data_IF_904420521615
#
_entry.id   IF_904420521615
#
_cell.length_a   1.000
_cell.length_b   1.000
_cell.length_c   1.000
_cell.angle_alpha   90.00
_cell.angle_beta   90.00
_cell.angle_gamma   90.00
#
_symmetry.space_group_name_H-M   'P 1'
#
loop_
_entity.id
_entity.type
_entity.pdbx_description
1 polymer ?
#
# COMPACT_ATOMS: atom_id res chain seq x y z
N UNK A 1 6.33 -17.82 -10.24
CA UNK A 1 5.66 -16.75 -11.01
C UNK A 1 4.16 -17.07 -9.96
N UNK A 2 4.02 -16.30 -9.19
CA UNK A 2 2.81 -15.80 -8.11
C UNK A 2 1.90 -14.98 -8.76
N UNK A 3 1.02 -15.86 -9.38
CA UNK A 3 -0.07 -15.10 -10.51
C UNK A 3 -0.57 -14.34 -9.65
N UNK A 4 -1.58 -12.96 -10.09
CA UNK A 4 -2.67 -12.01 -9.39
C UNK A 4 -3.36 -13.02 -8.79
N UNK A 5 -3.58 -12.47 -7.22
CA UNK A 5 -4.80 -13.37 -6.97
C UNK A 5 -6.80 -13.38 -7.36
N UNK A 6 -6.35 -11.88 -7.87
CA UNK A 6 -7.43 -11.84 -8.71
C UNK A 6 -6.75 -10.89 -9.90
N UNK A 7 -7.91 -10.72 -11.22
CA UNK A 7 -7.41 -10.15 -12.64
C UNK A 7 -7.84 -8.84 -12.34
N UNK A 8 -7.08 -8.20 -13.10
CA UNK A 8 -6.83 -6.58 -12.96
C UNK A 8 -8.14 -5.60 -13.23
N UNK A 9 -8.89 -4.94 -12.58
CA UNK A 9 -10.48 -4.68 -12.97
C UNK A 9 -10.20 -3.80 -14.21
N UNK A 10 -11.94 -4.09 -14.57
CA UNK A 10 -11.98 -3.19 -15.53
C UNK A 10 -12.35 -1.90 -15.63
N UNK A 11 -11.35 -1.20 -16.48
CA UNK A 11 -11.84 0.35 -15.76
C UNK A 11 -12.82 0.98 -16.15
N UNK A 12 -12.89 1.68 -14.95
CA UNK A 12 -14.17 2.50 -14.77
C UNK A 12 -14.59 3.76 -15.80
N UNK A 13 -15.91 4.04 -16.01
CA UNK A 13 -16.25 4.88 -16.98
C UNK A 13 -15.64 6.17 -16.66
N UNK A 14 -15.15 7.20 -17.38
CA UNK A 14 -14.31 8.51 -17.01
C UNK A 14 -13.23 8.44 -16.83
N UNK A 15 -12.26 7.48 -17.24
CA UNK A 15 -10.94 7.27 -17.56
C UNK A 15 -10.62 6.83 -19.19
N UNK A 16 -9.28 7.65 -19.59
CA UNK A 16 -8.83 7.32 -20.72
C UNK A 16 -7.84 6.83 -20.50
N UNK A 17 -7.38 6.14 -21.84
CA UNK A 17 -5.77 6.16 -21.28
C UNK A 17 -4.98 6.99 -22.03
N UNK A 18 -3.95 6.86 -21.42
CA UNK A 18 -2.44 7.77 -22.11
C UNK A 18 -2.20 7.02 -23.28
N UNK A 19 -2.51 8.11 -24.22
CA UNK A 19 -1.53 7.48 -25.81
C UNK A 19 -0.60 7.85 -25.81
N UNK A 20 0.20 6.95 -26.87
CA UNK A 20 1.71 7.34 -27.16
C UNK A 20 2.59 6.32 -26.37
N UNK A 21 2.51 5.84 -24.93
CA UNK A 21 3.29 4.96 -24.29
C UNK A 21 4.08 3.87 -24.89
N UNK A 22 5.41 3.87 -24.21
CA UNK A 22 5.91 2.49 -24.49
C UNK A 22 5.62 1.36 -23.65
N UNK A 23 5.10 0.15 -24.32
CA UNK A 23 4.89 -0.86 -23.68
C UNK A 23 5.81 -1.33 -22.59
N UNK A 24 5.17 -1.92 -21.41
CA UNK A 24 6.33 -2.02 -20.13
C UNK A 24 7.08 -3.38 -20.41
N UNK A 25 7.93 -3.11 -20.98
CA UNK A 25 9.32 -4.39 -20.92
C UNK A 25 9.76 -4.90 -19.35
N UNK A 26 9.51 -5.62 -18.60
CA UNK A 26 10.40 -6.02 -17.27
C UNK A 26 11.83 -6.09 -17.41
N UNK A 27 12.17 -6.72 -18.61
CA UNK A 27 13.65 -6.94 -19.28
C UNK A 27 14.49 -5.77 -19.34
N UNK A 28 13.75 -4.58 -19.66
CA UNK A 28 14.48 -3.39 -20.37
C UNK A 28 14.15 -2.21 -19.14
N UNK A 29 12.92 -2.67 -18.14
CA UNK A 29 12.62 -1.35 -17.03
C UNK A 29 12.79 -1.94 -15.80
N UNK A 30 12.96 -2.88 -15.59
CA UNK A 30 13.91 -3.38 -14.17
C UNK A 30 14.61 -3.45 -13.99
N UNK A 31 15.68 -3.34 -12.72
CA UNK A 31 16.56 -3.48 -12.49
C UNK A 31 16.27 -3.91 -10.50
N UNK A 32 15.63 -5.21 -10.21
CA UNK A 32 15.62 -5.65 -9.18
C UNK A 32 16.21 -6.15 -8.23
N UNK A 33 16.54 -5.68 -7.09
CA UNK A 33 18.07 -5.46 -6.11
C UNK A 33 17.04 -5.59 -4.86
N UNK A 34 18.10 -6.46 -4.04
CA UNK A 34 17.11 -6.63 -2.61
C UNK A 34 17.81 -5.73 -1.78
N UNK A 35 16.86 -5.15 -0.58
CA UNK A 35 17.46 -3.97 0.47
C UNK A 35 18.59 -4.43 1.43
N UNK A 36 19.41 -3.92 1.98
CA UNK A 36 20.58 -4.06 2.50
C UNK A 36 19.75 -4.35 3.68
N UNK A 37 18.79 -3.87 4.47
CA UNK A 37 18.20 -3.90 5.74
C UNK A 37 17.22 -4.41 5.75
N UNK A 38 16.36 -5.06 6.50
CA UNK A 38 14.88 -5.31 6.65
C UNK A 38 14.90 -5.35 8.26
N UNK A 39 14.16 -4.42 8.54
CA UNK A 39 13.70 -4.33 9.92
C UNK A 39 12.43 -4.60 10.21
N UNK A 40 12.18 -5.21 11.52
CA UNK A 40 11.28 -6.35 11.61
C UNK A 40 10.11 -5.10 13.29
N UNK A 41 8.79 -5.51 13.15
CA UNK A 41 8.29 -5.05 14.30
C UNK A 41 8.50 -5.13 15.64
N UNK A 42 9.63 -6.40 15.88
CA UNK A 42 9.74 -6.27 17.17
C UNK A 42 10.76 -5.55 17.11
N UNK A 43 11.65 -4.64 16.36
CA UNK A 43 12.68 -3.61 16.55
C UNK A 43 12.20 -2.71 16.34
N UNK A 44 10.78 -2.13 16.40
CA UNK A 44 9.96 -1.32 16.57
C UNK A 44 8.73 -1.03 17.71
N UNK A 45 8.95 -2.16 18.29
CA UNK A 45 8.68 -2.26 19.95
C UNK A 45 7.19 -3.12 20.05
N UNK A 46 6.45 -3.48 18.82
CA UNK A 46 4.99 -4.22 18.93
C UNK A 46 5.47 -5.75 19.63
N UNK A 47 4.51 -6.03 20.23
CA UNK A 47 4.36 -7.71 21.09
C UNK A 47 4.44 -8.60 20.15
N UNK A 48 4.66 -9.84 20.60
CA UNK A 48 4.90 -11.46 19.57
C UNK A 48 3.13 -11.79 19.56
N UNK A 49 2.46 -11.02 20.22
CA UNK A 49 1.01 -10.97 20.15
C UNK A 49 0.44 -10.11 18.76
N UNK A 50 0.91 -8.97 18.91
CA UNK A 50 0.49 -8.06 17.51
C UNK A 50 1.03 -8.35 16.15
N UNK A 51 1.95 -9.01 16.26
CA UNK A 51 2.75 -9.46 15.59
C UNK A 51 2.36 -10.65 14.51
N UNK A 52 1.99 -11.79 15.38
CA UNK A 52 0.81 -13.07 14.94
C UNK A 52 -0.04 -12.59 14.54
N UNK A 53 -0.85 -11.42 14.32
CA UNK A 53 -1.84 -10.94 13.63
C UNK A 53 -1.63 -10.37 12.56
N UNK A 54 -0.38 -9.69 12.32
CA UNK A 54 -0.07 -9.69 10.87
C UNK A 54 0.28 -10.25 9.97
N UNK A 55 0.57 -9.99 8.44
CA UNK A 55 1.51 -10.72 7.58
C UNK A 55 2.43 -11.29 7.58
N UNK A 56 2.80 -10.38 8.11
CA UNK A 56 4.30 -10.62 8.37
C UNK A 56 5.50 -9.73 9.27
N UNK A 57 6.45 -10.12 9.93
CA UNK A 57 6.87 -9.49 11.20
C UNK A 57 8.21 -8.23 10.27
N UNK A 58 7.70 -8.22 9.12
CA UNK A 58 8.66 -6.84 8.44
C UNK A 58 8.24 -5.96 7.98
N UNK A 59 8.65 -4.89 9.16
CA UNK A 59 8.23 -3.69 9.77
C UNK A 59 8.56 -2.69 8.60
N UNK A 60 9.86 -2.15 8.16
CA UNK A 60 10.48 -1.46 6.77
C UNK A 60 11.82 -1.66 5.94
N UNK A 61 12.07 -1.10 5.18
CA UNK A 61 13.61 -1.84 4.33
C UNK A 61 13.95 -0.44 4.48
N UNK A 62 15.40 -0.61 4.11
CA UNK A 62 16.80 0.66 3.85
C UNK A 62 16.04 0.29 2.16
N UNK A 63 16.34 1.88 1.64
CA UNK A 63 15.86 1.91 0.04
C UNK A 63 16.74 0.65 -1.24
N UNK A 64 16.08 0.43 -1.85
CA UNK A 64 16.38 -0.55 -2.83
C UNK A 64 16.03 -0.84 -4.58
N UNK A 65 16.69 -0.94 -5.08
CA UNK A 65 16.50 -0.77 -6.68
C UNK A 65 15.44 -1.54 -6.99
N UNK A 66 14.36 -0.83 -8.13
CA UNK A 66 13.52 -1.47 -8.85
C UNK A 66 13.66 -1.44 -10.12
N UNK A 67 13.62 -0.09 -10.59
CA UNK A 67 13.68 0.56 -11.99
C UNK A 67 15.42 0.28 -12.66
N UNK A 68 15.59 0.27 -13.25
CA UNK A 68 16.62 0.67 -14.17
C UNK A 68 16.65 2.30 -14.80
N UNK A 69 17.89 2.38 -15.27
CA UNK A 69 18.07 3.55 -15.22
C UNK A 69 16.46 4.49 -17.04
N UNK A 70 16.39 3.10 -17.58
CA UNK A 70 15.41 3.17 -18.69
C UNK A 70 13.59 3.29 -18.05
N UNK A 71 13.43 2.67 -16.93
CA UNK A 71 12.73 2.24 -16.57
C UNK A 71 12.07 3.65 -15.67
N UNK A 72 13.21 3.73 -14.96
CA UNK A 72 12.98 5.39 -14.34
C UNK A 72 12.71 6.65 -15.13
N UNK A 73 13.56 6.78 -16.29
CA UNK A 73 13.31 7.94 -16.86
C UNK A 73 11.58 7.68 -17.47
N UNK A 74 10.79 6.42 -17.99
CA UNK A 74 9.91 6.18 -18.31
C UNK A 74 9.24 6.48 -17.64
N UNK A 75 9.34 6.02 -16.15
CA UNK A 75 8.02 6.28 -15.16
C UNK A 75 8.03 7.71 -14.59
N UNK A 76 9.25 8.70 -15.01
CA UNK A 76 8.87 10.15 -15.06
C UNK A 76 8.10 10.60 -15.56
N UNK A 77 8.21 10.30 -17.14
CA UNK A 77 7.47 11.19 -18.00
C UNK A 77 5.93 10.56 -17.84
N UNK A 78 5.63 9.07 -17.58
CA UNK A 78 4.37 9.12 -17.19
C UNK A 78 3.78 9.70 -15.87
N UNK A 79 4.26 9.98 -14.75
CA UNK A 79 4.27 10.59 -13.88
C UNK A 79 3.88 11.98 -14.38
N UNK A 80 4.26 12.54 -14.94
CA UNK A 80 4.32 13.92 -15.36
C UNK A 80 2.88 14.27 -16.31
N UNK A 81 3.13 13.33 -16.88
CA UNK A 81 1.53 13.18 -17.85
C UNK A 81 0.17 12.92 -16.99
N UNK A 82 0.68 11.65 -16.30
CA UNK A 82 -0.62 11.85 -15.59
C UNK A 82 -0.96 13.03 -14.00
N UNK A 83 0.46 13.71 -13.75
CA UNK A 83 0.10 15.07 -13.56
C UNK A 83 -1.31 16.18 -13.17
N UNK A 84 -1.45 15.71 -14.49
CA UNK A 84 -2.66 16.68 -15.42
C UNK A 84 -4.14 16.20 -14.47
N UNK A 85 -4.19 14.76 -13.99
CA UNK A 85 -5.26 14.64 -12.87
C UNK A 85 -5.00 14.45 -11.79
N UNK A 86 -4.01 15.57 -11.26
CA UNK A 86 -3.99 15.42 -9.91
C UNK A 86 -5.36 16.08 -9.04
N UNK A 87 -5.66 15.70 -7.98
CA UNK A 87 -6.40 16.33 -7.07
C UNK A 87 -6.12 16.07 -5.96
N UNK A 88 -6.56 17.27 -5.19
CA UNK A 88 -6.67 17.06 -3.53
C UNK A 88 -7.10 15.91 -3.13
N UNK A 89 -7.13 15.69 -1.59
CA UNK A 89 -7.92 14.39 -0.95
C UNK A 89 -7.79 15.43 0.40
N UNK A 90 -8.49 14.63 1.57
CA UNK A 90 -7.73 15.37 2.83
C UNK A 90 -6.83 15.17 3.36
N UNK A 91 -6.28 14.28 2.94
CA UNK A 91 -4.89 13.86 3.22
C UNK A 91 -3.14 14.36 2.67
N UNK A 92 -3.85 14.43 1.00
CA UNK A 92 -2.66 14.89 0.47
C UNK A 92 -2.97 15.76 -0.54
N UNK A 93 -2.41 17.31 -0.75
CA UNK A 93 -2.80 17.88 -1.27
C UNK A 93 -3.16 18.12 -3.12
N UNK A 94 -2.14 16.88 -3.45
CA UNK A 94 -1.77 17.15 -5.18
C UNK A 94 -1.83 15.41 -4.95
N UNK A 95 -2.35 14.51 -5.23
CA UNK A 95 -2.00 13.08 -5.68
C UNK A 95 -2.74 12.54 -6.99
N UNK A 96 -2.54 11.77 -7.90
CA UNK A 96 -2.92 11.21 -8.03
C UNK A 96 -4.04 9.22 -7.74
N UNK A 97 -4.60 9.30 -7.57
CA UNK A 97 -5.54 7.92 -7.52
C UNK A 97 -5.68 7.14 -8.24
N UNK A 98 -5.84 5.92 -8.19
CA UNK A 98 -6.45 5.12 -9.90
C UNK A 98 -5.13 5.52 -10.94
N UNK A 99 -4.39 5.45 -10.69
CA UNK A 99 -3.79 5.84 -12.40
C UNK A 99 -3.17 4.99 -13.30
N UNK A 100 -3.27 3.62 -12.89
CA UNK A 100 -3.34 2.14 -12.94
C UNK A 100 -4.30 2.07 -13.89
N UNK A 101 -5.44 2.61 -14.26
CA UNK A 101 -6.95 3.14 -15.50
C UNK A 101 -6.44 4.06 -16.17
N UNK A 102 -5.27 4.81 -16.01
CA UNK A 102 -5.14 5.49 -17.01
C UNK A 102 -3.91 5.19 -17.86
N UNK A 103 -2.63 4.75 -17.46
CA UNK A 103 -1.55 4.20 -18.07
C UNK A 103 -1.35 2.93 -17.62
N UNK A 104 -0.68 2.53 -19.12
CA UNK A 104 -0.89 1.09 -19.33
C UNK A 104 0.16 0.25 -18.41
N UNK A 105 1.43 1.04 -19.29
CA UNK A 105 2.68 1.10 -18.64
C UNK A 105 2.43 1.02 -16.72
N UNK A 106 2.33 1.86 -16.55
CA UNK A 106 2.08 2.26 -14.74
C UNK A 106 1.38 0.99 -14.33
N UNK A 107 0.25 0.83 -15.14
CA UNK A 107 -0.56 -0.45 -14.44
C UNK A 107 0.03 -1.86 -14.77
N UNK A 108 0.90 -2.13 -15.66
CA UNK A 108 1.79 -3.34 -16.10
C UNK A 108 2.97 -3.46 -14.98
N UNK A 109 3.29 -2.44 -14.59
CA UNK A 109 4.42 -2.74 -13.61
C UNK A 109 4.41 -3.00 -12.68
N UNK A 110 2.87 -2.06 -11.86
CA UNK A 110 2.05 -2.20 -11.10
C UNK A 110 1.66 -3.52 -10.62
N UNK A 111 1.40 -4.45 -11.58
CA UNK A 111 1.03 -5.81 -11.54
C UNK A 111 2.32 -6.57 -12.25
N UNK A 112 3.52 -6.09 -12.15
CA UNK A 112 4.38 -7.16 -12.88
C UNK A 112 4.53 -8.80 -11.83
N UNK A 113 4.37 -9.58 -12.37
CA UNK A 113 5.40 -10.92 -11.66
C UNK A 113 6.72 -10.99 -11.52
N UNK A 114 7.58 -10.13 -11.95
CA UNK A 114 8.70 -9.85 -11.60
C UNK A 114 9.42 -9.46 -9.90
N UNK A 115 8.20 -7.95 -10.17
CA UNK A 115 8.25 -7.40 -8.95
C UNK A 115 7.35 -7.79 -7.94
N UNK A 116 6.71 -8.65 -8.50
CA UNK A 116 5.41 -9.44 -7.03
C UNK A 116 6.44 -10.68 -6.31
N UNK A 117 6.97 -11.20 -7.15
CA UNK A 117 8.27 -12.20 -6.72
C UNK A 117 9.18 -11.63 -5.67
N UNK A 118 10.09 -10.23 -6.56
CA UNK A 118 10.84 -9.86 -5.86
C UNK A 118 10.41 -9.18 -3.99
N UNK A 119 8.85 -9.02 -4.28
CA UNK A 119 8.23 -8.16 -2.56
C UNK A 119 7.90 -9.69 -1.87
N UNK A 120 7.87 -10.84 -2.57
CA UNK A 120 7.36 -11.98 -1.97
C UNK A 120 9.30 -12.16 -1.23
N UNK A 121 9.83 -12.24 -1.93
CA UNK A 121 11.11 -11.86 -0.91
C UNK A 121 11.41 -11.67 0.24
N UNK A 122 11.37 -10.14 0.02
CA UNK A 122 11.28 -9.05 0.69
C UNK A 122 10.78 -9.24 1.96
N UNK A 123 8.84 -9.36 1.87
CA UNK A 123 7.87 -9.77 2.87
C UNK A 123 8.31 -11.02 3.41
N UNK A 124 9.23 -12.09 2.84
CA UNK A 124 9.76 -13.17 3.47
C UNK A 124 7.91 -14.25 3.31
N UNK A 125 6.92 -13.69 2.95
CA UNK A 125 5.74 -14.33 2.44
C UNK A 125 5.17 -14.27 1.13
N UNK A 126 4.17 -15.69 0.89
CA UNK A 126 3.92 -14.73 -0.65
C UNK A 126 2.74 -13.67 -0.82
N UNK A 127 2.71 -12.66 -1.35
CA UNK A 127 2.08 -11.31 -1.39
C UNK A 127 1.36 -11.31 -3.19
N UNK A 128 0.48 -10.39 -3.20
CA UNK A 128 0.34 -9.93 -4.43
C UNK A 128 -0.40 -8.82 -4.66
N UNK A 129 -0.07 -8.36 -6.01
CA UNK A 129 -0.79 -6.81 -5.87
C UNK A 129 -2.50 -6.74 -5.37
N UNK A 130 -2.57 -4.93 -4.67
CA UNK A 130 -3.88 -4.93 -3.51
C UNK A 130 -4.91 -5.18 -5.32
N UNK A 131 -6.22 -5.83 -4.67
CA UNK A 131 -7.21 -6.17 -5.66
C UNK A 131 -7.65 -4.78 -6.08
N UNK A 132 -8.24 -4.11 -4.90
CA UNK A 132 -8.93 -2.80 -4.95
C UNK A 132 -8.02 -1.42 -6.13
N UNK A 133 -7.80 -1.22 -6.88
CA UNK A 133 -6.94 -1.13 -8.21
C UNK A 133 -6.53 0.35 -7.67
N UNK A 134 -7.77 1.47 -7.17
CA UNK A 134 -7.22 2.29 -6.58
C UNK A 134 -5.75 2.61 -6.04
N UNK A 135 -5.36 1.40 -5.20
CA UNK A 135 -4.24 1.06 -3.93
C UNK A 135 -3.13 1.15 -5.04
N UNK A 136 -2.72 0.60 -6.57
CA UNK A 136 -1.77 0.61 -7.13
C UNK A 136 -1.34 1.29 -7.64
N UNK A 137 -0.02 1.90 -8.52
CA UNK A 137 0.36 2.85 -8.70
C UNK A 137 0.15 4.72 -8.20
N UNK A 138 -0.27 4.75 -6.76
CA UNK A 138 -0.63 5.97 -6.30
C UNK A 138 0.39 6.86 -6.43
N UNK A 139 0.33 8.03 -6.91
CA UNK A 139 1.34 9.23 -7.58
C UNK A 139 1.05 10.43 -5.94
N UNK A 140 2.33 10.88 -5.73
CA UNK A 140 2.36 11.86 -4.42
C UNK A 140 3.10 12.95 -5.64
N UNK A 141 2.63 13.95 -5.54
CA UNK A 141 3.58 15.37 -6.39
C UNK A 141 3.43 16.28 -4.86
N UNK A 142 4.89 16.89 -5.46
CA UNK A 142 5.45 18.42 -4.20
C UNK A 142 3.83 19.24 -4.18
N UNK A 143 3.40 19.35 -2.93
CA UNK A 143 2.64 20.18 -2.89
C UNK A 143 2.91 21.80 -3.44
N UNK A 144 2.11 22.34 -2.97
CA UNK A 144 1.83 24.19 -4.18
C UNK A 144 2.66 24.72 -2.78
N UNK A 145 2.52 24.66 -1.39
CA UNK A 145 2.87 25.59 -0.82
C UNK A 145 4.31 24.71 -0.05
N UNK A 146 5.38 25.77 -0.15
CA UNK A 146 6.82 25.17 0.79
C UNK A 146 6.36 25.13 2.05
N UNK A 147 7.68 24.29 3.06
CA UNK A 147 7.37 23.77 4.41
C UNK A 147 6.12 22.85 4.55
N UNK A 148 4.76 22.84 3.88
CA UNK A 148 3.78 21.80 3.53
C UNK A 148 4.51 20.32 3.73
N UNK A 149 4.02 19.87 4.46
CA UNK A 149 4.71 18.40 4.47
C UNK A 149 3.63 18.05 3.51
N UNK A 150 4.24 17.03 2.53
CA UNK A 150 3.73 16.19 1.37
C UNK A 150 2.43 15.09 1.63
N UNK A 151 2.58 14.43 2.82
CA UNK A 151 1.96 13.39 3.66
C UNK A 151 2.23 13.96 5.33
N UNK A 152 0.91 14.20 5.43
CA UNK A 152 1.41 14.18 7.51
C UNK A 152 1.90 12.83 8.48
N UNK A 153 2.43 12.93 9.39
CA UNK A 153 2.38 11.19 10.27
C UNK A 153 1.03 10.61 10.03
N UNK A 154 1.43 9.67 9.43
CA UNK A 154 0.11 8.27 9.63
C UNK A 154 0.75 7.22 9.74
N UNK A 155 -0.30 5.96 9.34
CA UNK A 155 -0.02 5.34 9.31
C UNK A 155 -1.12 4.57 8.38
N UNK A 156 -0.44 3.91 7.23
CA UNK A 156 -1.31 3.18 5.64
C UNK A 156 -2.68 2.91 6.05
N UNK A 157 -3.53 3.24 5.12
CA UNK A 157 -4.76 1.77 5.11
C UNK A 157 -4.16 0.56 4.27
N UNK A 158 -2.81 0.90 3.95
CA UNK A 158 -2.32 -0.89 3.13
C UNK A 158 -1.68 -1.58 4.26
N UNK A 159 -1.93 -3.05 3.67
CA UNK A 159 -1.17 -3.70 4.80
C UNK A 159 -0.15 -3.43 4.72
N UNK A 160 0.49 -3.61 3.11
CA UNK A 160 1.95 -3.55 3.10
C UNK A 160 2.01 -2.94 1.27
N UNK A 161 3.12 -2.27 1.36
CA UNK A 161 3.77 -1.21 0.21
C UNK A 161 4.65 -1.06 0.21
N UNK A 162 4.96 -0.88 -1.44
CA UNK A 162 6.46 -0.21 -1.67
C UNK A 162 5.97 1.58 -1.78
N UNK A 163 7.34 2.52 -1.40
CA UNK A 163 7.17 3.65 -1.50
C UNK A 163 8.49 3.89 -2.64
N UNK A 164 8.49 4.32 -3.54
CA UNK A 164 9.37 4.43 -4.63
C UNK A 164 9.59 5.90 -4.88
N UNK A 165 10.72 6.49 -5.13
CA UNK A 165 11.17 8.25 -5.56
C UNK A 165 11.26 7.74 -7.09
N UNK A 166 10.16 8.76 -7.65
CA UNK A 166 9.97 8.87 -9.11
C UNK A 166 10.70 9.70 -9.71
N UNK A 167 10.73 11.33 -9.19
CA UNK A 167 11.93 12.37 -9.47
C UNK A 167 12.66 11.99 -8.58
N UNK A 168 13.98 12.69 -8.80
CA UNK A 168 15.06 12.48 -8.74
C UNK A 168 14.90 12.85 -6.93
N UNK A 169 15.33 12.00 -6.35
CA UNK A 169 15.46 12.65 -4.74
C UNK A 169 16.98 13.72 -3.87
N UNK A 170 17.70 13.25 -4.59
CA UNK A 170 19.37 14.07 -4.91
C UNK A 170 19.11 15.64 -4.54
N UNK A 171 18.32 16.18 -5.58
CA UNK A 171 18.23 17.43 -5.93
C UNK A 171 17.50 17.85 -5.17
N UNK A 172 16.53 17.47 -4.62
CA UNK A 172 15.44 18.09 -3.73
C UNK A 172 15.76 18.41 -2.30
N UNK A 173 15.13 19.74 -1.47
CA UNK A 173 15.73 20.05 -0.50
C UNK A 173 14.32 19.42 1.09
N UNK A 174 14.67 18.82 1.46
CA UNK A 174 13.47 18.58 1.89
C UNK A 174 12.35 17.48 1.05
N UNK A 175 11.27 17.67 1.79
CA UNK A 175 10.52 16.29 0.76
C UNK A 175 10.53 14.55 1.18
N UNK A 176 11.75 14.64 2.30
CA UNK A 176 12.04 13.33 2.51
C UNK A 176 10.88 12.03 3.28
N UNK A 177 11.11 10.97 2.82
CA UNK A 177 10.69 10.14 3.34
C UNK A 177 10.32 9.31 4.80
N UNK A 178 9.74 9.64 5.57
CA UNK A 178 10.35 9.64 6.61
C UNK A 178 9.52 8.49 8.01
N UNK A 179 9.78 7.38 8.19
CA UNK A 179 9.32 6.91 9.13
C UNK A 179 10.02 6.53 11.11
N UNK A 180 8.64 6.64 11.55
CA UNK A 180 8.94 6.20 13.25
C UNK A 180 8.94 4.77 13.71
N UNK A 181 10.46 4.65 14.56
CA UNK A 181 10.60 3.00 14.83
C UNK A 181 9.71 3.37 16.47
N UNK A 182 8.44 2.93 16.42
CA UNK A 182 7.80 2.78 17.62
C UNK A 182 6.35 2.06 17.01
N UNK A 183 5.82 1.89 17.61
CA UNK A 183 4.26 1.37 17.54
C UNK A 183 3.12 2.61 17.09
N UNK A 184 2.27 2.08 16.39
CA UNK A 184 0.71 3.07 16.53
C UNK A 184 0.13 3.66 17.44
N UNK A 185 0.35 2.97 18.29
CA UNK A 185 -0.42 3.33 19.44
C UNK A 185 0.47 4.26 20.65
N UNK A 186 1.86 3.77 20.49
CA UNK A 186 2.77 5.42 21.25
C UNK A 186 2.86 6.21 20.57
N UNK A 187 2.60 6.62 18.94
CA UNK A 187 2.35 7.76 18.31
C UNK A 187 0.76 8.08 18.78
N UNK A 188 -0.05 7.60 18.60
CA UNK A 188 -1.16 8.03 19.08
C UNK A 188 -1.44 8.57 20.53
N UNK A 189 -0.63 8.45 21.90
CA UNK A 189 -0.44 8.66 23.29
C UNK A 189 0.05 10.37 22.76
N UNK A 190 1.27 10.24 21.89
CA UNK A 190 1.67 11.43 21.97
C UNK A 190 0.44 12.46 21.25
N UNK A 191 0.08 11.93 20.37
CA UNK A 191 -0.67 12.67 19.46
C UNK A 191 -2.01 13.71 20.49
N UNK A 192 -2.87 12.42 21.44
CA UNK A 192 -3.23 13.02 22.07
C UNK A 192 -2.66 13.75 23.20
N UNK A 193 -1.40 14.33 23.66
CA UNK A 193 -0.62 15.10 23.93
C UNK A 193 -0.45 15.99 23.25
N UNK A 194 -0.66 16.58 21.67
CA UNK A 194 -0.68 17.40 21.10
C UNK A 194 1.02 17.49 20.92
N UNK A 195 1.66 16.12 21.37
CA UNK A 195 3.29 15.71 20.90
C UNK A 195 3.53 15.18 19.83
N UNK A 196 4.64 15.46 18.68
CA UNK A 196 5.11 14.66 17.53
C UNK A 196 5.93 13.32 17.70
N UNK A 197 5.94 12.45 17.23
CA UNK A 197 7.27 11.60 17.07
C UNK A 197 8.74 11.94 17.15
N UNK A 198 9.74 11.69 18.57
CA UNK A 198 10.42 11.89 18.55
C UNK A 198 11.53 12.31 17.83
N UNK A 199 12.08 12.81 17.07
CA UNK A 199 12.70 13.03 16.22
C UNK A 199 13.89 11.69 15.84
N UNK A 200 14.93 11.48 17.08
CA UNK A 200 16.06 10.68 17.40
C UNK A 200 15.36 9.59 17.54
N UNK A 201 13.85 9.43 17.31
CA UNK A 201 13.27 7.79 16.82
C UNK A 201 12.86 7.66 15.41
N UNK A 202 12.65 8.98 14.90
CA UNK A 202 12.02 9.48 13.33
C UNK A 202 13.82 8.79 12.43
N UNK A 203 13.70 7.92 11.71
CA UNK A 203 14.72 7.87 10.37
C UNK A 203 13.80 7.98 8.75
N UNK A 204 14.78 9.16 8.58
CA UNK A 204 14.88 9.41 7.00
C UNK A 204 15.44 8.81 6.09
N UNK A 205 14.85 7.84 4.94
CA UNK A 205 15.47 7.59 4.16
C UNK A 205 16.62 8.04 3.61
N UNK A 206 17.72 7.29 3.05
CA UNK A 206 18.81 7.75 2.21
C UNK A 206 18.68 6.95 0.89
N UNK A 207 18.34 8.07 -0.10
CA UNK A 207 18.15 7.85 -1.49
C UNK A 207 18.87 7.58 -2.45
N UNK A 208 19.40 6.47 -3.12
CA UNK A 208 20.58 6.53 -4.51
C UNK A 208 19.88 6.93 -5.76
N UNK A 209 18.63 7.16 -5.90
CA UNK A 209 18.27 8.06 -7.37
C UNK A 209 17.10 7.91 -7.51
N UNK A 210 15.94 8.18 -8.61
CA UNK A 210 14.84 7.60 -9.55
C UNK A 210 14.72 6.26 -9.57
N UNK A 211 13.49 5.67 -8.99
CA UNK A 211 13.48 4.20 -8.97
C UNK A 211 13.88 3.12 -8.24
N UNK A 212 14.27 3.84 -6.73
CA UNK A 212 14.69 3.22 -6.07
C UNK A 212 13.14 3.15 -4.99
N UNK A 213 13.04 2.26 -3.98
CA UNK A 213 12.03 2.59 -3.31
C UNK A 213 12.26 1.95 -1.74
N UNK A 214 11.33 1.78 -1.15
CA UNK A 214 11.35 1.26 0.74
C UNK A 214 9.95 0.40 0.38
N UNK A 215 10.02 -0.78 1.34
CA UNK A 215 8.63 -1.90 1.53
C UNK A 215 8.64 -1.36 3.22
N UNK A 216 7.20 -1.74 3.45
CA UNK A 216 6.38 -1.02 4.43
C UNK A 216 5.79 -2.11 4.79
N UNK A 217 5.26 -1.96 6.08
CA UNK A 217 3.89 -2.87 6.80
C UNK A 217 3.62 -1.36 6.98
N UNK A 218 2.53 -0.84 5.45
CA UNK A 218 1.83 0.05 5.68
C UNK A 218 1.21 0.78 7.02
N UNK A 219 0.25 -0.36 7.56
CA UNK A 219 -0.87 -0.03 8.75
C UNK A 219 -0.09 0.02 9.81
N UNK A 220 1.31 -0.49 9.79
CA UNK A 220 1.87 -0.76 11.26
C UNK A 220 2.95 -0.04 11.38
N UNK A 221 3.61 0.61 10.37
CA UNK A 221 4.83 1.69 10.40
C UNK A 221 4.12 3.23 10.30
N UNK A 222 4.37 4.09 11.24
CA UNK A 222 3.74 5.53 11.30
C UNK A 222 5.24 6.04 10.47
N UNK A 223 4.75 6.70 9.30
CA UNK A 223 5.80 7.53 8.20
C UNK A 223 4.90 8.92 8.07
N UNK A 224 5.69 9.70 7.15
CA UNK A 224 5.28 10.46 6.21
C UNK A 224 5.94 10.72 5.29
N UNK A 225 5.44 12.18 4.38
CA UNK A 225 6.50 12.59 3.26
C UNK A 225 6.63 13.72 3.93
N UNK A 226 7.85 14.23 4.54
CA UNK A 226 8.32 15.49 4.49
C UNK A 226 7.78 16.99 4.21
N UNK A 227 8.36 17.57 4.70
CA UNK A 227 8.22 18.92 3.85
C UNK A 227 9.13 19.22 3.05
N UNK A 228 8.68 19.91 1.81
CA UNK A 228 9.51 20.68 1.09
C UNK A 228 10.68 22.40 1.79
N UNK A 229 11.53 22.34 1.80
CA UNK A 229 12.07 23.48 2.26
C UNK A 229 12.50 24.74 0.88
N UNK A 230 12.88 23.91 0.01
CA UNK A 230 12.83 24.74 -1.76
C UNK A 230 11.55 24.18 -2.69
N UNK A 231 11.40 25.00 -3.67
CA UNK A 231 10.95 24.64 -4.78
C UNK A 231 11.42 23.29 -5.44
N UNK A 232 10.62 22.01 -5.78
CA UNK A 232 11.45 20.81 -6.27
C UNK A 232 10.61 20.08 -7.07
N UNK A 233 10.82 19.58 -8.05
CA UNK A 233 9.61 18.55 -8.44
C UNK A 233 9.92 17.30 -7.54
N UNK A 234 9.25 16.96 -6.55
CA UNK A 234 8.77 15.93 -5.89
C UNK A 234 7.80 15.00 -6.04
N UNK A 235 8.58 14.01 -6.76
CA UNK A 235 7.10 12.71 -7.05
C UNK A 235 7.97 11.13 -6.44
N UNK A 236 6.67 11.30 -6.01
CA UNK A 236 7.06 9.19 -5.40
C UNK A 236 5.62 8.44 -5.56
N UNK A 237 5.60 7.49 -6.12
CA UNK A 237 4.84 6.27 -6.38
C UNK A 237 4.56 5.36 -5.16
N UNK A 238 3.55 5.02 -4.86
CA UNK A 238 3.14 4.02 -3.89
C UNK A 238 2.29 2.81 -4.27
N UNK A 239 2.56 1.57 -4.45
CA UNK A 239 2.03 0.12 -4.46
C UNK A 239 1.73 -0.62 -3.93
N UNK A 240 0.28 -0.93 -3.35
CA UNK A 240 0.12 -1.37 -2.42
C UNK A 240 -0.09 -3.34 -2.81
N UNK A 241 0.37 -3.98 -2.12
CA UNK A 241 0.14 -5.74 -1.55
C UNK A 241 -0.61 -5.68 -0.54
N UNK A 242 -0.98 -7.93 -0.87
CA UNK A 242 -2.02 -8.12 0.44
C UNK A 242 -1.04 -9.57 0.57
N UNK A 243 -1.40 -9.93 1.85
CA UNK A 243 -0.57 -11.45 1.76
C UNK A 243 -1.90 -12.37 0.92
N UNK A 244 -1.41 -13.30 0.25
CA UNK A 244 -2.26 -14.38 0.00
C UNK A 244 -2.35 -15.69 0.82
N UNK A 245 -2.21 -15.74 2.25
CA UNK A 245 -2.84 -16.24 3.52
C UNK A 245 -4.12 -15.36 3.57
N UNK A 246 -5.03 -16.00 3.34
CA UNK A 246 -6.02 -15.56 3.89
C UNK A 246 -6.76 -15.83 5.43
N UNK A 247 -5.68 -16.59 6.09
CA UNK A 247 -5.84 -17.35 7.35
C UNK A 247 -5.88 -15.92 7.96
N UNK A 248 -4.77 -15.04 7.49
CA UNK A 248 -4.63 -14.43 8.54
C UNK A 248 -5.35 -13.01 8.48
N UNK A 249 -5.95 -12.30 9.28
CA UNK A 249 -6.31 -10.77 9.46
C UNK A 249 -6.11 -9.82 7.78
N UNK A 250 -7.00 -9.44 7.48
CA UNK A 250 -6.69 -8.30 6.43
C UNK A 250 -6.07 -7.14 7.62
N UNK A 251 -5.26 -6.90 6.84
CA UNK A 251 -4.60 -5.01 7.99
C UNK A 251 -5.21 -3.96 6.99
N UNK A 252 -5.82 -4.21 5.82
CA UNK A 252 -6.28 -3.15 4.79
C UNK A 252 -7.62 -2.34 5.35
N UNK A 253 -7.12 -0.89 5.68
CA UNK A 253 -8.43 0.13 6.29
C UNK A 253 -9.27 0.53 4.91
N UNK A 254 -10.31 -0.59 4.26
CA UNK A 254 -11.11 -0.09 2.82
C UNK A 254 -12.26 1.04 3.30
N UNK A 255 -12.49 1.13 4.33
CA UNK A 255 -13.78 1.97 4.84
C UNK A 255 -13.26 3.35 4.91
N UNK A 256 -11.87 3.83 4.93
CA UNK A 256 -11.17 5.18 4.97
C UNK A 256 -11.06 5.41 3.39
N UNK A 257 -10.94 4.19 2.88
CA UNK A 257 -10.97 4.87 0.79
C UNK A 257 -11.93 5.42 0.63
N UNK A 258 -13.38 5.54 1.24
CA UNK A 258 -14.55 6.27 0.63
C UNK A 258 -14.19 7.94 0.49
N UNK A 259 -13.06 8.06 1.21
CA UNK A 259 -13.11 9.75 1.30
C UNK A 259 -11.91 10.05 0.18
N UNK A 260 -11.20 9.16 -0.69
CA UNK A 260 -10.06 9.19 -1.76
C UNK A 260 -10.37 8.81 -2.45
N UNK A 261 -11.30 8.32 -2.71
CA UNK A 261 -11.63 7.20 -4.14
C UNK A 261 -13.09 7.41 -4.50
N UNK A 262 -13.57 6.97 -5.44
CA UNK A 262 -14.82 7.10 -6.53
C UNK A 262 -15.60 6.15 -5.81
N UNK A 263 -16.42 6.21 -5.24
CA UNK A 263 -17.41 5.28 -4.16
C UNK A 263 -17.99 4.08 -5.11
N UNK A 264 -18.08 4.36 -6.67
CA UNK A 264 -18.65 3.04 -7.26
C UNK A 264 -17.95 2.11 -7.56
N UNK A 265 -16.50 2.22 -7.97
CA UNK A 265 -15.74 1.75 -8.56
C UNK A 265 -15.19 1.37 -7.14
N UNK A 266 -15.16 1.73 -5.83
CA UNK A 266 -14.47 1.50 -5.00
C UNK A 266 -15.23 0.44 -4.54
N UNK A 267 -16.89 0.58 -4.04
CA UNK A 267 -17.57 -0.53 -3.62
C UNK A 267 -17.81 -1.61 -4.46
N UNK A 268 -17.35 -1.66 -6.00
CA UNK A 268 -17.02 -3.16 -6.91
C UNK A 268 -16.06 -3.86 -6.48
N UNK A 269 -14.89 -3.26 -6.02
CA UNK A 269 -13.26 -3.44 -6.05
C UNK A 269 -13.21 -4.18 -4.40
N UNK A 270 -13.98 -3.57 -3.62
CA UNK A 270 -13.74 -4.23 -2.55
C UNK A 270 -14.63 -5.44 -2.46
N UNK A 271 -16.11 -5.33 -2.99
CA UNK A 271 -16.83 -6.35 -3.19
C UNK A 271 -16.17 -7.78 -3.70
N UNK A 272 -15.42 -7.37 -4.56
CA UNK A 272 -14.27 -8.52 -5.55
C UNK A 272 -13.54 -8.67 -4.38
N UNK A 273 -12.86 -8.13 -3.94
CA UNK A 273 -12.00 -8.34 -2.56
C UNK A 273 -12.25 -9.41 -1.31
N UNK A 274 -13.35 -8.98 -1.05
CA UNK A 274 -13.73 -9.81 0.22
C UNK A 274 -14.41 -11.47 0.06
N UNK A 275 -15.14 -10.53 -1.39
CA UNK A 275 -15.58 -12.51 -2.00
C UNK A 275 -14.65 -13.20 -2.23
N UNK A 276 -13.78 -12.46 -2.87
CA UNK A 276 -11.76 -13.94 -3.31
C UNK A 276 -11.63 -14.15 -1.62
N UNK A 277 -11.22 -13.47 -1.04
CA UNK A 277 -10.64 -14.04 0.61
C UNK A 277 -11.76 -14.83 0.95
N UNK A 278 -13.22 -14.59 0.86
CA UNK A 278 -14.06 -15.64 1.92
C UNK A 278 -14.23 -16.63 1.03
N UNK A 279 -14.26 -16.30 -0.22
CA UNK A 279 -14.29 -17.93 -1.02
C UNK A 279 -12.97 -18.97 -0.67
N UNK A 280 -11.90 -18.34 -0.73
CA UNK A 280 -10.62 -18.91 -0.41
C UNK A 280 -10.61 -19.52 1.26
N UNK A 281 -10.74 -19.07 1.83
CA UNK A 281 -11.56 -19.52 3.00
C UNK A 281 -12.63 -20.95 3.20
N UNK A 282 -13.42 -20.53 2.43
CA UNK A 282 -14.62 -21.70 2.62
C UNK A 282 -13.77 -22.69 1.76
N UNK A 283 -13.16 -22.66 0.70
CA UNK A 283 -12.56 -23.54 0.31
C UNK A 283 -11.27 -24.83 1.31
N UNK A 284 -10.71 -23.88 1.86
CA UNK A 284 -10.07 -24.27 2.87
C UNK A 284 -10.71 -25.43 3.71
N UNK A 285 -11.62 -24.73 4.26
CA UNK A 285 -12.55 -24.86 5.11
C UNK A 285 -13.53 -26.40 4.66
N UNK A 286 -13.49 -26.56 3.36
CA UNK A 286 -14.08 -27.68 2.92
C UNK A 286 -12.99 -28.90 2.83
N UNK A 287 -12.00 -27.98 2.89
CA UNK A 287 -10.66 -29.37 2.42
C UNK A 287 -10.37 -29.76 3.70
N UNK A 288 -10.48 -29.01 4.98
CA UNK A 288 -10.28 -29.33 6.41
C UNK A 288 -11.53 -30.53 6.96
N UNK A 289 -12.62 -29.93 6.47
CA UNK A 289 -13.75 -30.74 6.72
C UNK A 289 -13.96 -32.23 5.86
N UNK A 290 -13.34 -32.01 5.24
CA UNK A 290 -13.36 -33.67 3.97
C UNK A 290 -12.14 -34.19 4.37
N UNK A 291 -11.65 -34.07 5.21
CA UNK A 291 -10.60 -35.24 6.19
C UNK A 291 -10.85 -35.78 7.01
N UNK A 292 -10.50 -37.40 6.86
CA UNK A 292 -11.44 -38.49 7.44
C UNK A 292 -11.45 -38.41 9.07
N UNK A 293 -10.30 -37.59 9.66
CA UNK A 293 -10.16 -37.44 11.59
C UNK A 293 -10.64 -36.09 11.54
N UNK A 294 -10.96 -35.76 10.79
CA UNK A 294 -11.64 -34.03 11.23
C UNK A 294 -12.84 -34.46 12.26
N UNK A 295 -12.57 -34.49 13.42
CA UNK A 295 -14.02 -33.91 14.50
C UNK A 295 -14.09 -32.60 14.44
N UNK A 296 -15.49 -32.35 14.03
CA UNK A 296 -15.93 -31.31 14.04
C UNK A 296 -17.15 -31.07 14.82
N UNK A 297 -17.06 -30.38 16.16
CA UNK A 297 -18.18 -30.10 16.96
C UNK A 297 -18.98 -29.11 16.53
N UNK A 298 -20.39 -29.07 16.55
CA UNK A 298 -21.48 -28.22 15.78
C UNK A 298 -21.05 -27.08 16.12
N UNK A 299 -20.44 -26.48 17.34
CA UNK A 299 -20.34 -25.10 17.29
C UNK A 299 -19.25 -24.49 16.69
N UNK A 300 -17.91 -25.39 16.80
CA UNK A 300 -16.87 -25.19 16.39
C UNK A 300 -17.20 -25.31 14.33
N UNK A 301 -18.13 -25.81 14.08
CA UNK A 301 -18.34 -25.46 12.31
C UNK A 301 -18.67 -24.15 12.80
N UNK A 302 -19.91 -23.82 13.41
CA UNK A 302 -20.27 -22.32 13.32
C UNK A 302 -19.44 -21.26 13.41
N UNK A 303 -18.21 -21.27 14.43
CA UNK A 303 -16.88 -20.83 14.20
C UNK A 303 -16.47 -20.22 13.04
N UNK A 304 -16.14 -21.64 12.50
CA UNK A 304 -15.18 -21.61 11.41
C UNK A 304 -16.17 -20.93 10.01
N UNK A 305 -17.07 -21.00 10.00
CA UNK A 305 -18.21 -20.76 9.44
C UNK A 305 -18.31 -19.17 9.11
N UNK A 306 -18.49 -18.63 10.52
CA UNK A 306 -18.33 -16.89 10.71
C UNK A 306 -16.83 -16.72 10.44
N UNK A 307 -15.91 -17.27 10.73
CA UNK A 307 -14.56 -16.64 10.18
C UNK A 307 -14.17 -16.80 8.90
N UNK A 308 -14.71 -17.56 7.55
CA UNK A 308 -14.57 -17.80 6.72
C UNK A 308 -15.18 -16.93 5.72
N UNK A 309 -16.71 -16.16 6.07
CA UNK A 309 -17.35 -15.46 5.82
C UNK A 309 -17.33 -14.02 6.42
N UNK A 310 -16.30 -13.64 7.24
CA UNK A 310 -15.70 -12.43 7.56
C UNK A 310 -15.56 -11.22 7.32
N UNK A 311 -14.86 -11.18 6.00
CA UNK A 311 -14.44 -10.23 5.18
C UNK A 311 -15.85 -9.80 4.64
N UNK A 312 -16.80 -10.80 3.76
CA UNK A 312 -18.21 -10.65 3.61
C UNK A 312 -18.78 -9.67 4.35
N UNK A 313 -18.73 -10.09 5.93
CA UNK A 313 -19.17 -9.08 6.66
C UNK A 313 -19.10 -8.49 7.04
N UNK A 314 -17.68 -8.02 6.99
CA UNK A 314 -16.82 -6.90 6.91
C UNK A 314 -17.56 -5.90 5.71
N UNK A 315 -17.68 -6.27 4.68
CA UNK A 315 -17.51 -5.32 4.11
C UNK A 315 -19.23 -4.99 2.97
N UNK A 316 -20.04 -5.36 3.56
CA UNK A 316 -21.55 -5.57 3.38
C UNK A 316 -21.98 -4.58 4.88
N UNK A 317 -21.20 -4.74 6.03
CA UNK A 317 -21.49 -3.65 7.17
C UNK A 317 -21.25 -2.26 6.47
N UNK A 318 -19.57 -1.89 6.27
CA UNK A 318 -19.32 -0.76 5.74
C UNK A 318 -19.89 -0.10 4.25
N UNK A 319 -20.19 -0.72 3.47
CA UNK A 319 -20.54 -0.62 2.06
C UNK A 319 -22.41 -0.04 2.17
N UNK A 320 -22.79 -0.34 3.91
CA UNK A 320 -24.08 0.04 4.26
C UNK A 320 -24.04 1.65 4.89
N UNK A 321 -23.28 1.32 5.55
CA UNK A 321 -22.53 2.79 6.66
C UNK A 321 -23.02 4.25 5.96
N UNK A 322 -23.63 4.86 6.34
CA UNK A 322 -24.09 6.18 6.03
C UNK A 322 -23.24 7.05 7.16
N UNK A 323 -22.35 6.23 7.96
CA UNK A 323 -21.78 7.87 8.90
C UNK A 323 -19.96 7.06 8.51
N UNK A 324 -18.81 8.00 7.93
CA UNK A 324 -17.73 7.46 7.19
C UNK A 324 -17.19 7.99 8.72
N UNK A 325 -16.43 7.35 9.23
CA UNK A 325 -15.00 7.69 10.52
C UNK A 325 -14.20 8.64 9.56
N UNK A 326 -13.31 9.63 10.07
CA UNK A 326 -12.33 10.86 9.73
C UNK A 326 -11.43 10.33 9.06
N UNK A 327 -10.46 10.44 8.32
CA UNK A 327 -9.65 9.75 7.82
C UNK A 327 -8.43 10.14 9.30
N UNK A 328 -7.51 8.89 9.53
CA UNK A 328 -6.63 8.71 10.56
C UNK A 328 -5.21 9.55 10.16
N UNK A 329 -5.09 10.65 11.15
CA UNK A 329 -3.97 10.82 10.87
C UNK A 329 -3.24 11.67 12.59
N UNK A 330 -2.18 11.87 12.66
CA UNK A 330 -1.19 12.11 14.44
C UNK A 330 -1.19 13.30 14.43
N UNK A 331 -1.44 14.56 13.37
CA UNK A 331 -1.77 15.55 13.64
C UNK A 331 -2.71 16.43 13.66
N UNK A 332 -2.88 17.32 14.32
CA UNK A 332 -4.27 18.11 14.73
C UNK A 332 -3.72 19.52 14.48
#
# INVERSE_FOLDING_TARGET
MTAAVLPFAPQPPGFDWLDDEPAFDPSLHLQLEIPAVVRTLDEFGYSDSEIAATATPVAATSAFRVLSAEGAAVMLEIARRLENHAQANPRIERAVRSGCHRSRWLRDLCISPEVTEHLCSIYSIDVAPHPITSQLGHLNFAPAEIGSAVDKWHHDTLALDYVMMVADPQVLNGGDFEYFVGTKAEVSALADCGERPPVDRCVSVEWPGPGFAVALHGNMVVHRGGPLYESGERISMVNGYVSTDVCVDDQTRNIDLFHVDEPVTLAREWARYAAWRSRRRLDLLLDDLDHVDTVAEPLDVAQRLGHAIHDVGVAITDLQRTDRPEIHHYEH
#
